data_IF_532075858441
#
_entry.id   IF_532075858441
#
_cell.length_a   1.000
_cell.length_b   1.000
_cell.length_c   1.000
_cell.angle_alpha   90.00
_cell.angle_beta   90.00
_cell.angle_gamma   90.00
#
_symmetry.space_group_name_H-M   'P 1'
#
loop_
_entity.id
_entity.type
_entity.pdbx_description
1 polymer ?
#
# COMPACT_ATOMS: atom_id res chain seq x y z
N UNK A 1 16.80 -1.78 19.98
CA UNK A 1 16.67 -2.40 18.92
C UNK A 1 15.91 -3.45 19.01
N UNK A 2 14.76 -3.76 18.14
CA UNK A 2 13.72 -4.84 17.68
C UNK A 2 14.31 -6.13 17.45
N UNK A 3 15.53 -6.07 16.96
CA UNK A 3 15.95 -7.22 16.80
C UNK A 3 16.54 -7.05 15.04
N UNK A 4 16.80 -8.49 14.78
CA UNK A 4 16.46 -8.78 13.26
C UNK A 4 15.68 -8.73 12.66
N UNK A 5 15.15 -8.24 11.43
CA UNK A 5 13.69 -8.38 11.13
C UNK A 5 14.17 -7.89 9.28
N UNK A 6 12.64 -8.06 8.59
CA UNK A 6 12.68 -7.68 7.37
C UNK A 6 11.55 -7.23 7.01
N UNK A 7 11.15 -6.41 6.40
CA UNK A 7 10.15 -5.63 5.93
C UNK A 7 9.62 -5.61 4.16
N UNK A 8 8.43 -5.68 3.78
CA UNK A 8 8.04 -5.96 2.71
C UNK A 8 7.86 -5.19 1.67
N UNK A 9 8.90 -4.03 2.01
CA UNK A 9 8.49 -2.44 1.38
C UNK A 9 9.67 -1.75 1.70
N UNK A 10 10.07 -0.49 0.96
CA UNK A 10 11.51 -0.33 0.70
C UNK A 10 11.19 0.92 1.88
N UNK A 11 12.59 0.88 2.72
CA UNK A 11 12.56 1.55 4.20
C UNK A 11 13.90 2.84 3.78
N UNK A 12 13.83 3.92 4.16
CA UNK A 12 15.10 5.05 4.34
C UNK A 12 15.24 4.80 6.01
N UNK A 13 16.29 5.15 6.68
CA UNK A 13 16.55 5.27 7.99
C UNK A 13 17.25 6.12 7.63
N UNK A 14 17.17 7.61 8.16
CA UNK A 14 17.88 8.87 8.45
C UNK A 14 18.20 9.10 9.91
N UNK A 15 19.55 8.96 9.78
CA UNK A 15 20.24 9.19 10.87
C UNK A 15 19.99 10.76 11.66
N UNK A 16 19.77 11.44 12.54
CA UNK A 16 18.93 12.55 13.13
C UNK A 16 20.29 13.04 14.01
N UNK A 17 20.34 12.26 15.14
CA UNK A 17 21.22 12.67 15.69
C UNK A 17 22.16 11.39 16.55
N UNK A 18 22.99 11.54 17.02
CA UNK A 18 24.37 10.31 17.03
C UNK A 18 24.90 9.58 16.67
N UNK A 19 25.33 8.11 17.26
CA UNK A 19 25.31 7.20 16.25
C UNK A 19 25.06 6.14 16.43
N UNK A 20 24.45 5.05 15.01
CA UNK A 20 23.60 3.93 15.04
C UNK A 20 24.22 2.77 14.36
N UNK A 21 24.83 1.48 14.71
CA UNK A 21 25.22 0.54 14.01
C UNK A 21 24.02 -0.25 13.21
N UNK A 22 24.16 0.18 12.57
CA UNK A 22 23.24 -1.12 11.00
C UNK A 22 23.99 -2.30 10.53
N UNK A 23 23.07 -3.47 10.42
CA UNK A 23 23.76 -4.45 9.49
C UNK A 23 22.67 -4.78 8.35
N UNK A 24 22.74 -4.85 7.28
CA UNK A 24 22.06 -5.61 6.15
C UNK A 24 21.94 -6.57 5.80
N UNK A 25 21.20 -7.57 5.45
CA UNK A 25 21.66 -8.39 4.38
C UNK A 25 20.68 -8.82 3.26
N UNK A 26 21.08 -9.97 2.15
CA UNK A 26 20.88 -10.11 1.06
C UNK A 26 19.15 -10.72 0.94
N UNK A 27 18.11 -10.51 0.32
CA UNK A 27 17.08 -11.43 0.48
C UNK A 27 17.13 -12.71 0.59
N UNK A 28 16.81 -13.81 1.49
CA UNK A 28 16.98 -15.07 1.39
C UNK A 28 15.76 -15.49 1.55
N UNK A 29 15.11 -16.46 0.52
CA UNK A 29 14.35 -17.06 0.59
C UNK A 29 14.25 -18.20 1.96
N UNK A 30 14.98 -18.69 2.14
CA UNK A 30 15.21 -19.96 3.28
C UNK A 30 15.58 -19.48 5.16
N UNK A 31 15.16 -17.61 4.79
CA UNK A 31 15.85 -17.32 6.65
C UNK A 31 14.25 -17.56 6.89
N UNK A 32 14.72 -18.06 8.39
CA UNK A 32 13.71 -18.91 9.14
C UNK A 32 13.15 -16.99 9.72
N UNK A 33 11.99 -16.73 10.06
CA UNK A 33 11.11 -15.93 10.34
C UNK A 33 10.37 -16.95 11.77
N UNK A 34 10.41 -16.03 12.34
CA UNK A 34 9.61 -15.79 13.77
C UNK A 34 8.63 -15.05 13.88
N UNK A 35 7.40 -15.50 14.00
CA UNK A 35 6.61 -14.67 14.30
C UNK A 35 6.25 -14.34 16.17
N UNK A 36 6.81 -13.72 16.79
CA UNK A 36 6.69 -13.00 17.82
C UNK A 36 5.89 -11.90 18.18
N UNK A 37 5.46 -11.13 17.06
CA UNK A 37 4.13 -10.36 16.82
C UNK A 37 4.15 -10.21 15.17
N UNK A 38 2.93 -10.47 14.94
CA UNK A 38 2.11 -10.28 13.71
C UNK A 38 2.83 -9.15 12.88
N UNK A 39 2.74 -8.14 13.45
CA UNK A 39 3.34 -7.00 12.91
C UNK A 39 4.81 -6.88 12.22
N UNK A 40 5.87 -7.36 12.83
CA UNK A 40 7.23 -7.47 13.07
C UNK A 40 7.63 -9.40 12.31
N UNK A 41 8.06 -9.08 10.97
CA UNK A 41 8.65 -10.07 10.53
C UNK A 41 10.32 -10.49 11.10
N UNK A 42 10.55 -10.89 12.15
CA UNK A 42 11.82 -11.25 12.95
C UNK A 42 12.43 -12.16 12.32
N UNK A 43 13.68 -12.74 12.07
CA UNK A 43 14.45 -13.36 11.16
C UNK A 43 15.51 -13.73 12.06
N UNK A 44 15.93 -15.07 11.68
CA UNK A 44 17.09 -15.41 12.76
C UNK A 44 18.61 -14.55 12.07
N UNK A 45 19.50 -14.98 12.60
CA UNK A 45 20.71 -13.95 12.44
C UNK A 45 21.17 -14.35 10.62
N UNK A 46 21.38 -13.45 10.29
CA UNK A 46 21.83 -13.04 8.76
C UNK A 46 23.38 -12.97 8.47
N UNK A 47 23.88 -12.84 7.45
CA UNK A 47 25.03 -12.35 6.89
C UNK A 47 24.75 -11.27 6.49
N UNK A 48 25.58 -10.31 7.21
CA UNK A 48 25.29 -9.04 6.62
C UNK A 48 26.34 -8.36 5.36
N UNK A 49 25.77 -7.84 4.51
CA UNK A 49 26.59 -7.58 3.12
C UNK A 49 27.01 -5.49 3.31
N UNK A 50 26.03 -5.29 4.34
CA UNK A 50 26.39 -3.48 4.94
C UNK A 50 26.42 -4.00 6.01
N UNK A 51 27.66 -3.17 6.30
CA UNK A 51 27.55 -3.39 8.65
C UNK A 51 28.77 -1.94 9.02
N UNK A 52 27.73 -0.98 9.13
CA UNK A 52 28.29 0.11 9.66
C UNK A 52 27.71 0.96 10.52
N UNK A 53 28.23 1.74 10.79
CA UNK A 53 27.52 3.40 11.65
C UNK A 53 27.14 4.58 10.93
N UNK A 54 26.01 4.09 11.08
CA UNK A 54 25.54 5.99 10.42
C UNK A 54 25.76 6.79 11.73
N UNK A 55 26.47 7.96 11.33
CA UNK A 55 25.99 9.84 11.70
C UNK A 55 25.00 10.72 11.41
N UNK A 56 25.26 11.76 12.01
CA UNK A 56 23.76 12.79 11.85
C UNK A 56 23.92 13.21 10.29
N UNK A 57 23.07 12.65 9.62
CA UNK A 57 23.26 13.18 8.17
C UNK A 57 22.92 12.13 6.99
N UNK A 58 23.63 11.13 7.30
CA UNK A 58 23.86 9.81 6.62
C UNK A 58 21.76 9.26 6.37
N UNK A 59 21.62 8.76 5.21
CA UNK A 59 21.04 7.70 4.72
C UNK A 59 21.13 6.51 3.96
N UNK A 60 20.44 5.59 5.28
CA UNK A 60 20.67 3.89 4.85
C UNK A 60 19.35 4.00 3.93
N UNK A 61 19.19 3.20 3.11
CA UNK A 61 17.86 2.38 2.39
C UNK A 61 18.21 1.38 2.22
N UNK A 62 16.99 0.06 2.48
CA UNK A 62 17.13 -0.95 2.99
C UNK A 62 15.56 -1.42 1.40
N UNK A 63 15.94 -2.33 0.70
CA UNK A 63 14.61 -2.82 -0.17
C UNK A 63 14.29 -4.10 0.61
N UNK A 64 12.63 -4.15 -0.28
CA UNK A 64 11.98 -4.96 0.64
C UNK A 64 12.48 -6.24 0.12
N UNK A 65 12.30 -6.81 1.66
CA UNK A 65 12.56 -8.37 2.18
C UNK A 65 14.36 -8.33 2.06
N UNK A 66 15.05 -7.30 2.42
CA UNK A 66 16.11 -7.53 3.00
C UNK A 66 16.33 -7.67 4.34
N UNK A 67 16.96 -8.48 5.25
CA UNK A 67 16.85 -8.33 6.69
C UNK A 67 17.74 -7.82 7.31
N UNK A 68 17.18 -6.85 8.27
CA UNK A 68 17.95 -6.22 8.68
C UNK A 68 18.08 -5.72 10.44
N UNK A 69 19.19 -4.86 11.14
CA UNK A 69 18.95 -5.25 12.29
C UNK A 69 19.76 -3.69 12.67
N UNK A 70 19.47 -2.73 14.14
CA UNK A 70 20.20 -1.53 14.46
C UNK A 70 20.25 -1.73 15.43
N UNK A 71 21.04 -0.82 16.24
CA UNK A 71 21.58 -0.63 17.77
C UNK A 71 22.01 0.89 17.82
N UNK A 72 21.73 1.38 18.74
CA UNK A 72 22.34 2.90 19.54
C UNK A 72 24.13 2.68 19.76
N UNK A 73 24.80 3.19 19.62
CA UNK A 73 26.08 3.30 19.78
C UNK A 73 25.90 3.93 21.62
N UNK A 74 25.24 5.30 21.41
CA UNK A 74 25.32 6.29 21.91
C UNK A 74 23.62 6.40 22.16
N UNK A 75 23.47 7.82 22.93
CA UNK A 75 22.15 8.36 22.57
C UNK A 75 21.58 9.06 21.50
N UNK A 76 21.00 8.27 20.91
CA UNK A 76 20.65 8.39 18.95
C UNK A 76 19.30 8.51 19.12
N UNK A 77 19.36 9.34 17.43
CA UNK A 77 17.58 10.02 17.15
C UNK A 77 17.43 9.25 15.45
N UNK A 78 16.97 8.51 15.04
CA UNK A 78 16.80 8.22 13.71
C UNK A 78 15.43 8.11 13.14
N UNK A 79 15.27 8.35 12.09
CA UNK A 79 13.71 8.56 11.39
C UNK A 79 13.63 7.31 10.13
N UNK A 80 12.96 6.61 10.48
CA UNK A 80 12.29 5.72 9.82
C UNK A 80 11.09 6.06 8.34
N UNK A 81 11.03 5.92 7.10
CA UNK A 81 10.64 6.22 6.32
C UNK A 81 10.22 4.85 5.47
N UNK A 82 9.01 4.58 5.85
CA UNK A 82 8.74 3.44 5.11
C UNK A 82 7.53 3.33 3.90
N UNK A 83 8.06 3.02 2.77
CA UNK A 83 7.03 3.29 1.50
C UNK A 83 6.01 2.06 1.32
N UNK A 84 5.06 1.98 2.00
CA UNK A 84 4.49 0.53 2.09
C UNK A 84 3.62 0.62 0.59
N UNK A 85 4.01 -0.79 -0.03
CA UNK A 85 2.77 -1.00 -1.24
C UNK A 85 1.98 -1.51 -0.95
N UNK A 86 0.74 -1.86 -1.41
CA UNK A 86 -0.23 -2.75 -0.53
C UNK A 86 -0.15 -4.11 -1.71
N UNK A 87 -0.15 -4.79 -0.95
CA UNK A 87 -0.64 -6.56 -1.35
C UNK A 87 -1.94 -6.59 -2.12
N UNK A 88 -1.64 -7.89 -3.23
CA UNK A 88 -2.50 -8.25 -3.46
C UNK A 88 -4.34 -8.54 -2.62
N UNK A 89 -3.96 -9.07 -1.52
CA UNK A 89 -5.07 -9.05 -0.45
C UNK A 89 -5.68 -7.77 -0.07
N UNK A 90 -4.96 -6.86 -0.01
CA UNK A 90 -5.14 -5.78 0.73
C UNK A 90 -5.98 -4.43 -0.66
N UNK A 91 -5.14 -5.10 -1.72
CA UNK A 91 -6.18 -4.51 -3.01
C UNK A 91 -7.59 -5.11 -2.92
N UNK A 92 -7.76 -6.38 -2.93
CA UNK A 92 -8.98 -7.04 -3.24
C UNK A 92 -10.26 -6.58 -2.28
N UNK A 93 -9.62 -6.84 -0.55
CA UNK A 93 -10.70 -6.55 -0.12
C UNK A 93 -11.23 -4.77 0.35
N UNK A 94 -9.72 -4.09 -0.07
CA UNK A 94 -10.63 -2.85 -0.28
C UNK A 94 -11.56 -2.47 -1.63
N UNK A 95 -11.29 -2.84 -2.76
CA UNK A 95 -12.34 -2.70 -3.68
C UNK A 95 -13.66 -4.01 -4.04
N UNK A 96 -13.58 -4.80 -2.78
CA UNK A 96 -14.74 -5.23 -2.55
C UNK A 96 -15.04 -4.80 -1.30
N UNK A 97 -15.38 -4.02 -0.64
CA UNK A 97 -15.17 -3.01 0.15
C UNK A 97 -15.96 -1.73 -0.26
N UNK A 98 -15.45 -1.16 -1.23
CA UNK A 98 -16.15 -0.17 -2.24
C UNK A 98 -17.08 -0.61 -3.20
N UNK A 99 -17.08 -2.27 -3.73
CA UNK A 99 -18.25 -2.55 -4.25
C UNK A 99 -19.75 -2.07 -2.91
N UNK A 100 -19.21 -2.79 -2.01
CA UNK A 100 -20.33 -2.83 -1.00
C UNK A 100 -20.67 -1.33 -0.62
N UNK A 101 -19.87 -0.28 -0.10
CA UNK A 101 -20.34 1.14 0.13
C UNK A 101 -20.83 1.81 -0.91
N UNK A 102 -20.67 1.20 -2.46
CA UNK A 102 -21.57 2.01 -3.35
C UNK A 102 -22.52 1.19 -4.29
N UNK A 103 -23.04 0.19 -3.15
CA UNK A 103 -24.21 -0.57 -3.92
C UNK A 103 -23.61 -1.20 -4.95
N UNK A 104 -22.49 -1.08 -5.54
CA UNK A 104 -22.39 -1.88 -7.29
C UNK A 104 -21.98 -3.41 -7.08
N UNK A 105 -21.75 -3.96 -8.11
CA UNK A 105 -21.11 -5.90 -8.11
C UNK A 105 -22.24 -6.99 -7.77
N UNK A 106 -23.79 -6.51 -8.03
CA UNK A 106 -24.63 -6.54 -7.77
C UNK A 106 -24.80 -7.79 -8.75
N UNK A 107 -24.32 -7.94 -10.01
CA UNK A 107 -24.71 -9.15 -10.66
C UNK A 107 -24.10 -10.33 -10.61
N UNK A 108 -25.14 -11.23 -10.56
CA UNK A 108 -25.26 -12.95 -10.21
C UNK A 108 -25.04 -14.10 -10.99
N UNK A 109 -24.60 -14.41 -10.45
CA UNK A 109 -23.80 -15.88 -10.88
C UNK A 109 -25.39 -16.69 -11.33
N UNK A 110 -25.69 -16.79 -12.84
CA UNK A 110 -26.67 -17.67 -13.50
C UNK A 110 -26.08 -18.73 -13.93
N UNK A 111 -27.30 -19.55 -13.49
CA UNK A 111 -26.83 -21.18 -14.19
C UNK A 111 -27.99 -21.58 -14.86
N UNK A 112 -28.69 -20.84 -15.75
CA UNK A 112 -29.82 -21.39 -16.60
C UNK A 112 -29.22 -22.31 -17.81
N UNK A 113 -28.18 -22.46 -18.11
CA UNK A 113 -27.22 -23.47 -18.70
C UNK A 113 -26.99 -24.61 -18.74
N UNK A 114 -27.09 -24.35 -17.00
CA UNK A 114 -26.55 -26.22 -16.47
C UNK A 114 -27.80 -27.43 -17.21
N UNK A 115 -26.71 -28.65 -17.71
CA UNK A 115 -26.92 -29.67 -18.10
C UNK A 115 -27.73 -30.59 -16.73
N UNK A 116 -28.54 -31.18 -16.87
CA UNK A 116 -28.49 -32.76 -16.10
C UNK A 116 -27.06 -33.49 -15.75
N UNK A 117 -26.89 -33.77 -14.31
CA UNK A 117 -25.74 -34.78 -14.31
C UNK A 117 -25.68 -35.33 -13.39
N UNK A 118 -25.20 -36.72 -13.13
CA UNK A 118 -25.59 -37.62 -12.10
C UNK A 118 -24.56 -37.21 -11.04
N UNK A 119 -23.42 -36.36 -10.88
CA UNK A 119 -22.69 -36.13 -9.90
C UNK A 119 -23.46 -34.70 -9.60
N UNK A 120 -24.13 -34.73 -8.57
CA UNK A 120 -25.25 -33.78 -8.17
C UNK A 120 -24.61 -32.21 -7.60
N UNK A 121 -23.28 -32.81 -7.26
CA UNK A 121 -22.09 -32.30 -6.24
C UNK A 121 -20.65 -31.92 -6.89
N UNK A 122 -20.61 -31.77 -8.13
CA UNK A 122 -19.46 -31.81 -8.95
C UNK A 122 -19.87 -30.22 -9.33
N UNK A 123 -18.52 -29.84 -9.01
CA UNK A 123 -18.30 -28.11 -9.96
C UNK A 123 -17.49 -28.26 -10.61
N UNK A 124 -17.96 -28.16 -12.03
CA UNK A 124 -17.10 -28.32 -12.94
C UNK A 124 -15.84 -27.42 -13.44
N UNK A 125 -15.08 -27.54 -14.41
CA UNK A 125 -14.27 -26.62 -14.38
C UNK A 125 -14.62 -24.95 -15.71
N UNK A 126 -16.23 -25.03 -15.76
CA UNK A 126 -16.70 -24.32 -17.25
C UNK A 126 -17.22 -23.42 -16.08
N UNK A 127 -18.07 -24.28 -14.59
CA UNK A 127 -18.99 -23.31 -14.03
C UNK A 127 -17.55 -22.75 -13.08
N UNK A 128 -16.31 -23.34 -12.54
CA UNK A 128 -15.52 -22.16 -11.65
C UNK A 128 -14.94 -20.94 -12.66
N UNK A 129 -14.92 -21.16 -14.02
CA UNK A 129 -14.15 -20.02 -14.84
C UNK A 129 -15.58 -19.04 -15.34
N UNK A 130 -16.69 -19.46 -14.94
CA UNK A 130 -17.90 -18.59 -14.98
C UNK A 130 -17.91 -17.84 -13.85
N UNK A 131 -17.64 -18.52 -12.81
CA UNK A 131 -17.69 -17.59 -11.49
C UNK A 131 -16.63 -16.72 -11.32
N UNK A 132 -15.16 -17.47 -11.74
CA UNK A 132 -14.03 -16.14 -11.94
C UNK A 132 -14.27 -14.95 -12.90
N UNK A 133 -14.77 -14.97 -13.94
CA UNK A 133 -15.04 -14.65 -15.01
C UNK A 133 -16.00 -13.38 -14.65
N UNK A 134 -17.18 -13.74 -13.55
CA UNK A 134 -18.23 -13.07 -13.27
C UNK A 134 -16.98 -11.65 -11.84
N UNK A 135 -16.12 -12.50 -11.25
CA UNK A 135 -15.49 -11.75 -10.62
C UNK A 135 -14.02 -10.67 -11.42
N UNK A 136 -13.63 -10.82 -12.36
CA UNK A 136 -13.13 -10.58 -13.08
C UNK A 136 -13.87 -9.41 -13.85
N UNK A 137 -15.17 -9.24 -14.23
CA UNK A 137 -15.74 -8.17 -14.73
C UNK A 137 -16.09 -6.94 -13.93
N UNK A 138 -16.15 -7.29 -12.83
CA UNK A 138 -16.21 -6.25 -11.59
C UNK A 138 -15.07 -5.75 -11.54
N UNK A 139 -14.11 -5.68 -11.63
CA UNK A 139 -12.55 -5.26 -11.81
C UNK A 139 -12.47 -4.68 -13.01
N UNK A 140 -12.47 -5.14 -14.29
CA UNK A 140 -12.76 -4.58 -15.43
C UNK A 140 -13.33 -3.76 -16.15
N UNK A 141 -14.25 -3.13 -14.91
CA UNK A 141 -15.47 -2.09 -15.34
C UNK A 141 -14.14 -0.92 -14.89
N UNK A 142 -14.03 -0.36 -15.66
CA UNK A 142 -12.62 0.83 -15.67
C UNK A 142 -13.24 2.28 -15.09
N UNK A 143 -14.17 2.16 -15.09
CA UNK A 143 -14.82 3.24 -14.27
C UNK A 143 -14.97 3.09 -12.66
N UNK A 144 -15.63 2.07 -12.46
CA UNK A 144 -15.63 1.64 -11.41
C UNK A 144 -14.00 1.75 -10.40
N UNK A 145 -13.18 0.89 -11.39
CA UNK A 145 -11.75 0.39 -10.64
C UNK A 145 -10.93 1.99 -10.17
N UNK A 146 -11.32 2.95 -11.46
CA UNK A 146 -10.04 4.04 -11.72
C UNK A 146 -10.73 5.34 -10.73
N UNK A 147 -12.11 4.55 -10.62
CA UNK A 147 -12.53 5.79 -8.97
C UNK A 147 -11.93 5.49 -7.57
N UNK A 148 -12.52 3.73 -7.77
CA UNK A 148 -11.98 3.58 -6.34
C UNK A 148 -10.21 4.22 -6.39
N UNK A 149 -9.82 3.48 -7.44
CA UNK A 149 -8.03 3.60 -6.87
C UNK A 149 -7.88 4.84 -6.68
N UNK A 150 -8.63 5.47 -7.11
CA UNK A 150 -8.03 7.15 -7.02
C UNK A 150 -8.42 7.84 -5.71
N UNK A 151 -9.74 7.35 -5.33
CA UNK A 151 -9.78 7.45 -4.14
C UNK A 151 -9.02 6.78 -2.55
N UNK A 152 -9.17 4.98 -2.86
CA UNK A 152 -8.11 4.50 -2.39
C UNK A 152 -6.05 4.98 -1.98
N UNK A 153 -5.85 5.89 -3.19
CA UNK A 153 -4.55 5.92 -2.80
C UNK A 153 -4.12 7.23 -2.44
N UNK A 154 -5.41 8.57 -2.71
CA UNK A 154 -5.36 9.64 -2.16
C UNK A 154 -5.88 9.73 -0.23
N UNK A 155 -6.63 8.69 -0.07
CA UNK A 155 -6.01 8.75 1.24
C UNK A 155 -5.39 9.10 2.53
N UNK A 156 -5.53 9.72 3.39
CA UNK A 156 -4.13 10.01 4.42
C UNK A 156 -4.20 8.68 4.83
N UNK A 157 -2.83 7.80 5.24
CA UNK A 157 -2.36 6.92 6.43
C UNK A 157 -2.99 7.40 7.62
N UNK A 158 -2.81 8.62 8.24
CA UNK A 158 -3.07 8.49 9.63
C UNK A 158 -4.49 9.59 9.84
N UNK A 159 -5.65 9.43 10.41
CA UNK A 159 -6.03 10.52 10.79
C UNK A 159 -5.27 11.80 11.10
N UNK A 160 -5.05 12.81 9.95
CA UNK A 160 -5.09 14.15 10.53
C UNK A 160 -5.98 14.51 10.82
N UNK A 161 -6.47 15.90 11.94
CA UNK A 161 -6.95 16.73 12.10
C UNK A 161 -7.10 17.52 11.49
N UNK A 162 -7.69 17.00 9.80
CA UNK A 162 -7.86 17.92 8.68
C UNK A 162 -9.47 18.99 9.38
N UNK A 163 -9.18 20.14 9.71
CA UNK A 163 -10.34 20.72 10.12
C UNK A 163 -10.80 20.93 8.01
N UNK A 164 -11.79 20.59 7.85
CA UNK A 164 -12.84 20.48 6.98
C UNK A 164 -13.22 22.02 6.87
N UNK A 165 -13.39 22.95 5.48
CA UNK A 165 -13.78 24.05 5.07
C UNK A 165 -15.27 24.21 5.56
N UNK A 166 -15.67 24.97 6.53
CA UNK A 166 -16.93 25.07 6.70
C UNK A 166 -17.60 25.29 5.45
N UNK A 167 -17.64 25.91 4.56
CA UNK A 167 -18.02 25.74 2.93
C UNK A 167 -17.21 25.55 2.16
N UNK A 168 -16.78 24.14 1.49
CA UNK A 168 -16.20 24.15 0.79
C UNK A 168 -16.34 24.37 -0.65
N UNK A 169 -15.33 25.01 -1.63
CA UNK A 169 -15.40 24.95 -2.88
C UNK A 169 -15.80 24.34 -4.04
N UNK A 170 -16.82 24.75 -4.67
CA UNK A 170 -17.04 24.12 -5.57
C UNK A 170 -16.48 24.06 -7.32
N UNK A 171 -16.35 23.38 -8.06
CA UNK A 171 -15.47 22.79 -9.05
C UNK A 171 -15.26 24.05 -10.24
N UNK A 172 -16.62 24.45 -9.96
CA UNK A 172 -16.08 26.16 -10.72
C UNK A 172 -14.71 27.00 -10.17
N UNK A 173 -15.46 27.47 -8.65
CA UNK A 173 -14.55 27.89 -7.88
C UNK A 173 -13.43 27.90 -7.66
N UNK A 174 -12.95 26.42 -7.55
CA UNK A 174 -11.59 25.86 -8.09
C UNK A 174 -10.85 26.02 -8.99
N UNK A 175 -11.39 25.90 -10.12
CA UNK A 175 -11.09 25.97 -11.49
C UNK A 175 -10.84 27.42 -11.48
N UNK A 176 -11.72 28.09 -11.40
CA UNK A 176 -11.40 29.96 -11.68
C UNK A 176 -10.09 30.36 -10.88
N UNK A 177 -10.15 30.08 -9.43
CA UNK A 177 -8.93 29.95 -8.64
C UNK A 177 -7.54 29.49 -9.24
N UNK A 178 -8.04 28.28 -10.00
CA UNK A 178 -6.44 28.00 -10.78
C UNK A 178 -6.26 28.74 -11.89
N UNK A 179 -7.27 29.60 -12.59
CA UNK A 179 -6.46 30.66 -13.50
C UNK A 179 -6.02 31.68 -13.32
N UNK A 180 -6.15 32.23 -11.31
CA UNK A 180 -5.39 33.03 -10.75
C UNK A 180 -3.98 32.68 -10.51
N UNK A 181 -2.66 33.09 -11.52
CA UNK A 181 -1.49 33.17 -11.45
C UNK A 181 -0.84 33.53 -10.62
N UNK A 182 -1.33 34.69 -9.71
CA UNK A 182 -1.17 35.46 -8.31
C UNK A 182 -1.19 34.41 -7.24
N UNK A 183 -2.16 33.51 -7.16
CA UNK A 183 -2.34 32.42 -6.00
C UNK A 183 -1.52 31.37 -6.13
N UNK A 184 -0.70 30.87 -4.68
CA UNK A 184 0.06 29.95 -4.74
C UNK A 184 -1.03 29.03 -3.81
N UNK A 185 -1.26 27.73 -4.41
CA UNK A 185 -1.89 27.01 -3.87
C UNK A 185 -0.27 25.76 -3.14
N UNK A 186 -1.19 25.62 -2.04
CA UNK A 186 -0.33 25.27 -0.93
C UNK A 186 -1.12 23.68 -0.23
N UNK A 187 0.26 22.49 -0.39
CA UNK A 187 -0.82 21.19 -0.02
C UNK A 187 -0.71 21.06 1.46
N UNK A 188 -2.18 20.68 2.01
CA UNK A 188 -2.30 20.73 3.22
C UNK A 188 -1.16 19.91 4.19
N UNK A 189 -0.52 18.85 4.71
CA UNK A 189 0.01 18.32 5.74
C UNK A 189 -1.02 17.13 5.37
N UNK A 190 -0.54 15.64 5.29
CA UNK A 190 -1.88 14.50 5.03
C UNK A 190 -2.21 14.58 3.97
N UNK A 191 -2.47 15.30 3.32
CA UNK A 191 -3.05 15.54 1.75
C UNK A 191 -2.73 14.57 0.92
N UNK A 192 -3.12 14.29 -0.10
CA UNK A 192 -2.33 13.54 -1.32
C UNK A 192 -3.82 13.94 -2.20
N UNK A 193 -3.02 14.36 -3.61
CA UNK A 193 -3.21 14.51 -4.84
C UNK A 193 -2.51 13.38 -5.56
N UNK A 194 -3.61 12.73 -6.24
CA UNK A 194 -3.42 11.60 -7.48
C UNK A 194 -4.05 12.17 -8.39
N UNK A 195 -3.41 12.18 -9.90
CA UNK A 195 -3.89 12.60 -10.99
C UNK A 195 -3.50 11.13 -12.17
N UNK A 196 -4.15 10.90 -13.15
CA UNK A 196 -4.16 10.09 -13.75
C UNK A 196 -4.35 10.97 -15.48
N UNK A 197 -3.17 10.19 -16.28
CA UNK A 197 -3.36 11.23 -17.97
C UNK A 197 -4.24 10.14 -18.20
N UNK A 198 -5.39 10.67 -19.34
CA UNK A 198 -6.23 10.30 -19.55
C UNK A 198 -6.42 10.69 -21.39
N UNK A 199 -5.72 9.85 -22.21
CA UNK A 199 -5.18 10.38 -23.45
C UNK A 199 -4.45 11.24 -23.28
N UNK A 200 -3.42 11.23 -24.46
CA UNK A 200 -2.94 12.59 -25.04
C UNK A 200 -3.83 13.40 -25.79
N UNK A 201 -4.13 13.90 -24.93
CA UNK A 201 -5.00 15.00 -25.55
C UNK A 201 -4.96 16.75 -24.70
#
# INVERSE_FOLDING_TARGET
GVGPHLDQYDVFIIQGLGKRHWRVGLPDANLKQFAQNKSLLQVEQFPAVIDCVLEPGDILYIPPGCPYEGYAVENALNYSVGFRAPNQRDLLSQFADHLIDTELGNTRYGDSKLTLRDSKGELNNLEAEQIKQLMIAAIDDNTVFKTWLGNSLSQPKHDMDLAPLEEPYTVDQVRELLTDETLIFERLGGTRAIYQIIDDK
#
